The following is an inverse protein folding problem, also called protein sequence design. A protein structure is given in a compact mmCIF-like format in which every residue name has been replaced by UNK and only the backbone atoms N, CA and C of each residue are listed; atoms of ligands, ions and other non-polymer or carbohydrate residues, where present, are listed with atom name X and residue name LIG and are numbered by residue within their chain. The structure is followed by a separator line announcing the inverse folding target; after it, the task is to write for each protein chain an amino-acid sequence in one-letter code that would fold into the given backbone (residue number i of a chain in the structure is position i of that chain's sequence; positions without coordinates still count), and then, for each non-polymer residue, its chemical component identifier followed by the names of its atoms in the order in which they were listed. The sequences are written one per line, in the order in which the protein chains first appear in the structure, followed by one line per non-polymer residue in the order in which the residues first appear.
data_IF_372169543195
#
_entry.id   IF_372169543195
#
_cell.length_a   1.000
_cell.length_b   1.000
_cell.length_c   1.000
_cell.angle_alpha   90.00
_cell.angle_beta   90.00
_cell.angle_gamma   90.00
#
_symmetry.space_group_name_H-M   'P 1'
#
loop_
_entity.id
_entity.type
_entity.pdbx_description
1 polymer ?
#
# COMPACT_ATOMS: atom_id res chain seq x y z
N UNK A 1 7.52 -17.17 3.41
CA UNK A 1 6.89 -18.10 2.59
C UNK A 1 5.47 -18.23 2.04
N UNK A 2 4.57 -18.28 3.14
CA UNK A 2 3.08 -18.34 2.27
C UNK A 2 3.06 -17.01 2.04
N UNK A 3 3.28 -15.75 2.55
CA UNK A 3 3.31 -14.31 1.69
C UNK A 3 3.54 -14.65 0.12
N UNK A 4 4.38 -15.05 -0.23
CA UNK A 4 5.49 -15.24 -1.47
C UNK A 4 4.50 -15.99 -2.37
N UNK A 5 4.20 -17.45 -1.80
CA UNK A 5 3.61 -18.00 -2.58
C UNK A 5 2.32 -17.65 -2.99
N UNK A 6 1.64 -16.66 -2.02
CA UNK A 6 0.16 -16.33 -2.66
C UNK A 6 0.24 -15.03 -3.17
N UNK A 7 1.42 -14.44 -3.22
CA UNK A 7 1.15 -12.98 -4.34
C UNK A 7 2.23 -13.20 -5.13
N UNK A 8 3.17 -14.29 -5.51
CA UNK A 8 3.95 -13.98 -6.32
C UNK A 8 3.30 -13.96 -8.61
N UNK A 9 2.08 -14.19 -8.04
CA UNK A 9 1.32 -14.44 -9.18
C UNK A 9 0.32 -13.02 -9.43
N UNK A 10 0.26 -12.41 -8.92
CA UNK A 10 0.19 -10.99 -8.56
C UNK A 10 0.10 -10.21 -9.89
N UNK A 11 -0.74 -9.61 -10.43
CA UNK A 11 -0.67 -9.15 -11.37
C UNK A 11 0.42 -9.29 -13.05
N UNK A 12 0.11 -10.69 -13.32
CA UNK A 12 0.85 -11.43 -14.45
C UNK A 12 0.40 -10.46 -15.28
N UNK A 13 -0.64 -10.02 -15.95
CA UNK A 13 -0.32 -9.45 -17.41
C UNK A 13 0.06 -7.95 -17.31
N UNK A 14 0.68 -7.58 -16.20
CA UNK A 14 1.07 -5.91 -16.02
C UNK A 14 0.56 -4.97 -16.30
N UNK A 15 -1.18 -5.01 -16.19
CA UNK A 15 -2.07 -4.18 -16.34
C UNK A 15 -2.64 -3.13 -15.62
N UNK A 16 -2.00 -3.97 -13.97
CA UNK A 16 -2.30 -2.87 -12.86
C UNK A 16 -2.03 -1.52 -12.93
N UNK A 17 -2.31 -0.49 -12.11
CA UNK A 17 -2.37 1.16 -12.70
C UNK A 17 -1.21 1.15 -11.58
N UNK A 18 -0.72 2.34 -11.65
CA UNK A 18 0.29 2.84 -11.03
C UNK A 18 -0.21 3.20 -9.51
N UNK A 19 -1.06 3.52 -9.47
CA UNK A 19 -1.97 3.78 -8.49
C UNK A 19 -2.48 2.58 -7.47
N UNK A 20 -2.74 1.71 -8.11
CA UNK A 20 -2.95 0.36 -7.43
C UNK A 20 -2.03 -0.41 -6.87
N UNK A 21 -0.62 -0.37 -7.95
CA UNK A 21 0.45 -0.92 -7.37
C UNK A 21 1.15 -0.20 -6.01
N UNK A 22 1.34 0.88 -6.52
CA UNK A 22 1.45 2.08 -5.46
C UNK A 22 0.94 1.55 -4.05
N UNK A 23 -0.42 1.23 -3.52
CA UNK A 23 -0.92 0.86 -3.09
C UNK A 23 -0.43 -0.11 -2.29
N UNK A 24 -0.49 -1.37 -2.82
CA UNK A 24 -0.32 -2.97 -2.79
C UNK A 24 1.26 -2.80 -2.17
N UNK A 25 2.08 -2.35 -2.75
CA UNK A 25 3.20 -2.47 -2.55
C UNK A 25 3.69 -1.59 -0.82
N UNK A 26 2.35 -0.27 -0.44
CA UNK A 26 2.71 0.08 0.67
C UNK A 26 1.66 -0.41 2.07
N UNK A 27 0.92 -1.93 1.29
CA UNK A 27 0.57 -2.65 2.24
C UNK A 27 1.55 -4.33 2.53
N UNK A 28 2.36 -3.99 1.57
CA UNK A 28 3.20 -5.23 1.44
C UNK A 28 4.86 -5.08 2.09
N UNK A 29 4.99 -3.89 2.03
CA UNK A 29 6.25 -3.54 2.48
C UNK A 29 7.31 -3.44 1.09
N UNK A 30 8.44 -3.02 1.50
CA UNK A 30 9.53 -2.37 0.53
C UNK A 30 10.41 -3.63 -0.01
N UNK A 31 10.36 -4.50 1.11
CA UNK A 31 10.98 -5.74 0.97
C UNK A 31 10.14 -6.71 0.78
N UNK A 32 9.33 -7.15 1.01
CA UNK A 32 8.72 -8.10 0.35
C UNK A 32 7.99 -7.70 -1.04
N UNK A 33 7.83 -6.81 -1.43
CA UNK A 33 7.28 -6.26 -2.76
C UNK A 33 8.47 -6.79 -3.51
N UNK A 34 10.01 -6.40 -2.98
CA UNK A 34 11.27 -6.70 -4.36
C UNK A 34 11.75 -8.50 -3.86
N UNK A 35 11.06 -8.97 -3.03
CA UNK A 35 11.27 -10.34 -3.11
C UNK A 35 10.02 -11.02 -4.12
N UNK A 36 8.98 -10.79 -4.63
CA UNK A 36 7.56 -11.02 -5.19
C UNK A 36 8.90 -10.54 -6.64
N UNK A 37 8.94 -9.37 -6.70
CA UNK A 37 9.55 -9.55 -8.08
C UNK A 37 10.85 -10.16 -8.31
N UNK A 38 11.70 -10.23 -7.69
CA UNK A 38 12.36 -11.01 -7.62
C UNK A 38 12.24 -12.90 -8.43
N UNK A 39 11.21 -12.93 -7.39
CA UNK A 39 10.81 -14.48 -7.51
C UNK A 39 9.69 -14.88 -8.82
N UNK A 40 8.94 -13.88 -8.96
CA UNK A 40 8.64 -13.33 -10.02
C UNK A 40 9.34 -13.79 -11.64
N UNK A 41 10.29 -12.79 -11.29
CA UNK A 41 11.87 -13.16 -12.26
C UNK A 41 12.21 -14.59 -12.42
N UNK A 42 12.72 -14.87 -11.60
CA UNK A 42 12.94 -16.30 -11.26
C UNK A 42 11.62 -17.61 -12.40
N UNK A 43 10.97 -17.26 -11.84
CA UNK A 43 9.64 -18.50 -12.15
C UNK A 43 9.55 -18.04 -13.71
N UNK A 44 9.58 -16.73 -14.39
CA UNK A 44 9.51 -16.82 -15.63
C UNK A 44 10.89 -17.76 -16.24
N UNK A 45 12.29 -17.13 -15.89
CA UNK A 45 13.27 -17.90 -16.66
C UNK A 45 13.66 -19.11 -16.44
N UNK A 46 12.60 -19.86 -15.50
CA UNK A 46 12.44 -21.10 -14.91
C UNK A 46 11.89 -21.71 -16.15
N UNK A 47 10.91 -21.21 -16.41
CA UNK A 47 9.79 -21.92 -17.89
C UNK A 47 10.60 -21.77 -19.15
N UNK A 48 11.75 -21.42 -19.65
CA UNK A 48 12.69 -21.80 -20.46
C UNK A 48 12.40 -20.89 -21.63
N UNK A 49 11.06 -20.31 -21.04
CA UNK A 49 10.33 -19.53 -22.82
C UNK A 49 11.23 -17.99 -22.81
N UNK A 50 11.49 -16.92 -21.50
CA UNK A 50 11.54 -16.07 -21.50
C UNK A 50 13.36 -15.87 -20.85
N UNK A 51 14.39 -15.62 -22.36
CA UNK A 51 15.88 -15.45 -21.42
C UNK A 51 16.29 -13.99 -21.12
N UNK A 52 15.33 -12.87 -20.51
CA UNK A 52 15.44 -11.50 -21.09
C UNK A 52 15.32 -10.87 -19.27
N UNK A 53 15.05 -10.02 -19.54
CA UNK A 53 14.36 -8.88 -18.56
C UNK A 53 13.07 -9.29 -18.48
N UNK A 54 12.28 -9.48 -17.89
CA UNK A 54 10.90 -9.80 -17.44
C UNK A 54 9.99 -8.07 -17.23
N UNK A 55 9.73 -7.63 -17.65
CA UNK A 55 9.03 -6.21 -18.60
C UNK A 55 8.14 -6.09 -16.95
N UNK A 56 7.42 -6.83 -16.74
CA UNK A 56 6.08 -6.47 -14.87
C UNK A 56 7.62 -6.52 -13.51
N UNK A 57 8.67 -6.95 -13.69
CA UNK A 57 9.60 -7.27 -12.30
C UNK A 57 10.38 -5.77 -12.46
N UNK A 58 10.74 -5.54 -13.85
CA UNK A 58 11.16 -4.07 -14.05
C UNK A 58 10.66 -3.14 -13.59
N UNK A 59 9.42 -3.32 -14.10
CA UNK A 59 8.72 -1.96 -13.70
C UNK A 59 8.28 -1.96 -12.21
N UNK A 60 7.96 -3.19 -11.68
CA UNK A 60 8.00 -3.10 -10.34
C UNK A 60 9.28 -2.56 -8.91
N UNK A 61 10.17 -2.57 -10.07
CA UNK A 61 11.47 -2.18 -8.86
C UNK A 61 11.98 -0.72 -9.30
N UNK A 62 11.76 0.31 -10.44
CA UNK A 62 11.72 1.28 -10.47
C UNK A 62 10.71 1.93 -10.02
N UNK A 63 9.52 1.52 -9.91
CA UNK A 63 8.43 2.24 -9.24
C UNK A 63 8.54 2.13 -7.54
N UNK A 64 9.38 1.02 -7.28
CA UNK A 64 9.50 0.41 -5.57
C UNK A 64 10.51 1.84 -5.16
N UNK A 65 11.44 1.87 -6.31
CA UNK A 65 13.10 2.92 -6.06
C UNK A 65 12.03 4.15 -5.62
N UNK A 66 11.20 5.03 -7.15
CA UNK A 66 10.72 6.13 -7.21
C UNK A 66 9.94 6.42 -5.67
N UNK A 67 9.22 5.46 -5.89
CA UNK A 67 8.11 5.44 -3.86
C UNK A 67 9.45 5.74 -2.87
N UNK A 68 10.17 5.15 -2.97
CA UNK A 68 11.44 5.33 -1.62
C UNK A 68 11.84 6.58 -2.17
N UNK A 69 12.45 6.74 -2.57
CA UNK A 69 12.97 8.37 -2.64
C UNK A 69 11.69 9.62 -2.71
N UNK A 70 10.44 9.36 -2.76
CA UNK A 70 9.39 9.88 -2.28
C UNK A 70 9.28 10.40 -1.05
N UNK A 71 9.69 9.42 0.01
CA UNK A 71 9.56 9.02 0.78
C UNK A 71 8.07 8.29 1.46
N UNK A 72 7.84 7.37 0.61
CA UNK A 72 6.30 6.64 0.50
C UNK A 72 6.01 5.93 1.94
N UNK A 73 5.46 6.01 2.74
CA UNK A 73 5.57 5.03 3.90
C UNK A 73 4.92 3.91 3.29
N UNK A 74 6.05 2.18 3.23
CA UNK A 74 5.68 1.10 3.74
C UNK A 74 5.09 0.34 4.67
N UNK A 75 4.53 1.06 5.67
CA UNK A 75 4.26 0.27 6.61
C UNK A 75 3.12 0.98 7.29
N UNK A 76 2.06 0.71 8.23
CA UNK A 76 1.21 1.75 8.91
C UNK A 76 1.66 2.68 9.90
N UNK A 77 3.44 1.53 10.32
CA UNK A 77 3.83 2.38 11.80
C UNK A 77 5.07 3.85 10.76
N UNK A 78 5.27 3.37 9.60
CA UNK A 78 5.76 4.88 8.97
C UNK A 78 5.05 5.61 9.05
N UNK A 79 3.71 5.80 9.11
CA UNK A 79 2.76 6.99 8.98
C UNK A 79 3.34 7.85 10.06
N UNK A 80 2.50 9.50 10.04
CA UNK A 80 2.98 9.88 10.76
C UNK A 80 1.94 10.55 11.74
N UNK A 81 0.94 9.52 12.07
CA UNK A 81 0.35 9.19 13.51
C UNK A 81 0.04 7.76 14.18
N UNK A 82 -0.13 7.71 15.04
CA UNK A 82 -0.61 6.34 16.17
C UNK A 82 -2.02 5.89 16.04
N UNK A 83 -2.73 4.99 15.98
CA UNK A 83 -3.87 4.64 16.50
C UNK A 83 -4.43 5.22 17.68
N UNK A 84 -3.57 6.30 19.11
CA UNK A 84 -4.22 6.82 19.77
C UNK A 84 -4.71 7.83 19.24
N UNK A 85 -3.65 8.50 18.52
CA UNK A 85 -4.48 9.60 17.64
C UNK A 85 -5.58 9.66 16.59
N UNK A 86 -5.61 8.82 15.78
CA UNK A 86 -6.87 8.54 15.46
C UNK A 86 -8.16 8.54 16.40
N UNK A 87 -7.83 7.62 17.39
CA UNK A 87 -8.77 7.67 18.69
C UNK A 87 -9.22 8.57 18.38
N UNK A 88 -8.06 9.99 19.80
CA UNK A 88 -8.57 11.16 19.79
C UNK A 88 -9.39 12.12 19.26
N UNK A 89 -9.18 11.58 17.75
CA UNK A 89 -9.10 12.81 16.74
C UNK A 89 -10.30 12.98 16.16
N UNK A 90 -11.11 11.34 16.23
CA UNK A 90 -12.45 10.69 16.09
C UNK A 90 -13.64 10.89 16.69
N UNK A 91 -12.78 10.90 18.42
CA UNK A 91 -13.45 10.67 19.54
C UNK A 91 -14.12 8.45 19.42
N UNK A 92 -12.83 8.04 19.11
CA UNK A 92 -13.59 6.72 18.57
C UNK A 92 -12.83 5.85 19.48
N UNK A 93 -13.58 4.50 20.40
CA UNK A 93 -12.68 3.88 21.13
C UNK A 93 -11.45 2.83 20.48
N UNK A 94 -10.93 2.02 21.28
CA UNK A 94 -9.99 1.32 20.45
C UNK A 94 -11.00 -0.10 20.01
N UNK A 95 -10.86 -0.12 18.29
CA UNK A 95 -11.75 -0.80 17.86
C UNK A 95 -11.43 -1.25 16.24
N UNK A 96 -11.57 -2.41 15.93
CA UNK A 96 -11.67 -2.58 14.31
C UNK A 96 -11.14 -1.17 13.26
N UNK A 97 -12.33 0.01 13.77
CA UNK A 97 -12.46 0.91 12.33
C UNK A 97 -11.24 1.65 13.15
N UNK A 98 -10.35 2.14 13.73
CA UNK A 98 -8.93 2.38 13.76
C UNK A 98 -7.78 1.98 12.96
N UNK A 99 -8.10 0.43 13.04
CA UNK A 99 -7.13 0.03 12.16
C UNK A 99 -8.10 -0.01 10.64
N UNK A 100 -9.32 0.18 10.21
CA UNK A 100 -9.27 0.13 8.78
C UNK A 100 -9.07 1.98 8.41
N UNK A 101 -9.44 2.69 9.32
CA UNK A 101 -8.63 4.10 9.03
C UNK A 101 -7.42 4.21 8.81
N UNK A 102 -6.58 3.54 9.43
CA UNK A 102 -5.27 3.67 9.48
C UNK A 102 -4.77 2.92 7.94
N UNK A 103 -5.19 1.85 7.76
CA UNK A 103 -5.39 1.29 6.36
C UNK A 103 -5.24 2.33 5.25
N UNK A 104 -7.03 3.10 5.62
CA UNK A 104 -6.94 3.61 4.20
C UNK A 104 -6.07 4.41 4.44
N UNK A 105 -5.47 5.64 5.00
CA UNK A 105 -4.46 6.84 5.17
C UNK A 105 -3.20 6.06 4.89
N UNK A 106 -2.60 4.78 4.98
CA UNK A 106 -1.33 4.49 4.48
C UNK A 106 -1.66 3.82 2.80
N UNK A 107 -2.46 3.90 2.40
CA UNK A 107 -3.55 3.54 1.04
C UNK A 107 -3.53 5.21 0.10
N UNK A 108 -3.58 5.95 1.18
CA UNK A 108 -3.32 7.28 0.46
C UNK A 108 -2.00 7.66 0.10
N UNK A 109 -1.63 7.57 1.57
CA UNK A 109 0.31 8.12 1.17
C UNK A 109 0.67 7.53 0.85
N UNK A 110 0.36 6.11 0.15
CA UNK A 110 1.19 5.41 -1.05
C UNK A 110 1.11 6.40 -2.46
N UNK A 111 -0.08 7.13 -2.51
CA UNK A 111 -0.32 7.98 -3.88
C UNK A 111 1.07 9.29 -3.47
N UNK A 112 0.25 9.52 -2.15
CA UNK A 112 0.09 11.07 -1.90
C UNK A 112 1.04 11.41 -0.84
N UNK A 113 2.40 11.04 -0.77
CA UNK A 113 3.20 10.92 -0.05
C UNK A 113 3.60 12.18 1.34
N UNK A 114 3.46 13.69 0.24
CA UNK A 114 3.56 15.01 0.89
C UNK A 114 2.35 14.70 2.10
N UNK A 115 1.27 14.03 1.79
CA UNK A 115 0.09 14.18 2.91
C UNK A 115 -0.20 13.51 4.14
N UNK A 116 1.61 12.84 4.15
CA UNK A 116 2.13 11.85 5.79
C UNK A 116 2.33 13.30 6.55
N UNK A 117 1.28 13.85 7.21
CA UNK A 117 1.63 14.90 8.25
C UNK A 117 0.71 14.96 8.87
N UNK A 118 0.90 15.24 10.37
CA UNK A 118 -0.09 14.87 11.81
C UNK A 118 -1.65 15.63 11.18
N UNK A 119 -1.43 16.82 10.33
CA UNK A 119 -2.22 17.89 10.27
C UNK A 119 -3.24 16.87 8.50
N UNK A 120 -2.78 16.99 7.78
CA UNK A 120 -3.03 16.45 6.82
C UNK A 120 -3.64 15.02 7.33
N UNK A 121 -3.15 14.52 7.74
CA UNK A 121 -3.63 12.90 8.47
C UNK A 121 -5.06 12.80 9.12
N UNK A 122 -4.79 13.65 9.98
CA UNK A 122 -6.34 14.06 10.87
C UNK A 122 -7.17 14.73 9.72
N UNK A 123 -7.33 15.55 8.74
CA UNK A 123 -8.17 16.32 8.26
C UNK A 123 -8.84 14.75 7.34
N UNK A 124 -8.23 14.01 6.59
CA UNK A 124 -8.19 12.69 5.73
C UNK A 124 -9.42 11.47 6.97
N UNK A 125 -8.60 11.68 7.88
CA UNK A 125 -9.38 10.35 9.28
C UNK A 125 -10.74 11.17 9.19
N UNK A 126 -10.94 12.28 9.21
CA UNK A 126 -12.08 13.11 9.64
C UNK A 126 -13.05 12.94 8.10
N UNK A 127 -12.64 12.80 7.54
CA UNK A 127 -13.58 12.91 6.27
C UNK A 127 -13.58 11.38 5.91
N UNK A 128 -12.93 10.69 6.25
CA UNK A 128 -13.27 9.42 5.97
C UNK A 128 -14.59 8.94 6.84
N UNK A 129 -14.24 9.03 8.40
CA UNK A 129 -15.60 8.87 8.84
C UNK A 129 -16.60 9.73 8.65
N UNK A 130 -16.80 10.94 8.10
CA UNK A 130 -18.07 11.28 7.35
C UNK A 130 -18.63 10.49 6.36
N UNK A 131 -17.32 9.97 5.47
CA UNK A 131 -18.44 8.77 4.68
C UNK A 131 -18.87 7.90 4.64
N UNK A 132 -17.94 7.12 5.57
CA UNK A 132 -18.68 5.89 6.68
C UNK A 132 -19.91 5.95 6.82
N UNK A 133 -19.76 7.08 7.56
CA UNK A 133 -21.48 7.67 8.02
C UNK A 133 -22.51 7.76 7.26
N UNK A 134 -22.29 8.33 6.52
CA UNK A 134 -23.18 8.71 4.98
C UNK A 134 -23.70 7.41 4.31
N UNK A 135 -22.68 6.98 4.23
CA UNK A 135 -23.47 5.47 3.32
C UNK A 135 -23.50 4.36 4.28
N UNK A 136 -23.62 4.20 5.60
CA UNK A 136 -24.67 3.70 6.38
C UNK A 136 -26.06 4.13 6.79
N UNK A 137 -26.22 5.71 6.41
CA UNK A 137 -27.35 6.57 6.37
C UNK A 137 -27.78 6.39 4.57
N UNK A 138 -27.65 5.84 3.87
CA UNK A 138 -28.41 5.64 2.58
C UNK A 138 -28.73 3.68 2.16
N UNK A 139 -28.45 3.07 3.10
CA UNK A 139 -28.90 1.71 3.19
C UNK A 139 -30.61 1.72 4.71
#
# INVERSE_FOLDING_TARGET
VCFIVRHHMYDLNNTAKDKTLRRTFARWGFERSLEIADIREADVHGSGIITGEVESAARWRILLQKMQQEGVPFSARALNCSGADIMNWLSLPASPAVGKIKAALLAHCAVYPADNTPARLKKLACDMLHRDTQDENRL
#
